data_IF_546411926095
#
_entry.id   IF_546411926095
#
_cell.length_a   1.000
_cell.length_b   1.000
_cell.length_c   1.000
_cell.angle_alpha   90.00
_cell.angle_beta   90.00
_cell.angle_gamma   90.00
#
_symmetry.space_group_name_H-M   'P 1'
#
loop_
_entity.id
_entity.type
_entity.pdbx_description
1 polymer ?
#
# COMPACT_ATOMS: atom_id res chain seq x y z
N UNK A 1 17.63 2.09 -18.37
CA UNK A 1 16.38 1.41 -18.69
C UNK A 1 16.42 -0.19 -18.23
N UNK A 2 14.91 -0.23 -17.85
CA UNK A 2 14.97 -1.28 -17.13
C UNK A 2 15.22 -2.81 -17.85
N UNK A 3 14.82 -2.55 -19.22
CA UNK A 3 15.74 -4.06 -19.85
C UNK A 3 16.58 -4.46 -20.09
N UNK A 4 17.83 -3.48 -20.51
CA UNK A 4 18.86 -3.54 -20.30
C UNK A 4 19.32 -3.71 -18.94
N UNK A 5 18.63 -3.79 -17.63
CA UNK A 5 19.27 -4.05 -16.29
C UNK A 5 18.79 -5.16 -16.18
N UNK A 6 17.58 -5.88 -16.47
CA UNK A 6 16.92 -6.70 -16.07
C UNK A 6 18.08 -8.24 -16.95
N UNK A 7 18.10 -8.24 -17.95
CA UNK A 7 19.26 -8.56 -19.04
C UNK A 7 20.86 -8.79 -18.42
N UNK A 8 21.24 -7.70 -17.96
CA UNK A 8 22.48 -7.88 -17.28
C UNK A 8 22.49 -8.95 -15.85
N UNK A 9 21.78 -8.07 -15.66
CA UNK A 9 21.48 -9.28 -13.93
C UNK A 9 21.27 -10.63 -13.88
N UNK A 10 20.44 -11.16 -14.98
CA UNK A 10 19.92 -12.39 -15.52
C UNK A 10 20.90 -13.14 -16.01
N UNK A 11 21.46 -12.17 -16.88
CA UNK A 11 23.33 -12.93 -17.93
C UNK A 11 24.32 -13.10 -16.71
N UNK A 12 24.04 -12.13 -15.58
CA UNK A 12 25.47 -12.64 -14.57
C UNK A 12 25.17 -13.41 -13.59
N UNK A 13 23.60 -13.77 -13.09
CA UNK A 13 23.24 -14.53 -12.45
C UNK A 13 23.18 -16.46 -12.98
N UNK A 14 22.76 -16.12 -14.09
CA UNK A 14 22.13 -17.58 -14.71
C UNK A 14 23.53 -17.81 -15.98
N UNK A 15 23.82 -17.19 -16.65
CA UNK A 15 24.69 -17.19 -17.70
C UNK A 15 26.07 -18.41 -17.50
N UNK A 16 26.70 -18.53 -15.81
CA UNK A 16 27.57 -19.55 -15.64
C UNK A 16 26.82 -21.22 -16.02
N UNK A 17 25.17 -21.15 -15.27
CA UNK A 17 24.27 -22.36 -16.00
C UNK A 17 24.30 -22.63 -17.03
N UNK A 18 24.67 -22.05 -18.28
CA UNK A 18 24.20 -21.83 -19.60
C UNK A 18 23.09 -20.86 -19.98
N UNK A 19 22.69 -20.15 -19.54
CA UNK A 19 21.83 -19.05 -19.63
C UNK A 19 21.91 -18.06 -20.81
N UNK A 20 21.28 -17.49 -21.68
CA UNK A 20 21.20 -16.47 -22.49
C UNK A 20 20.37 -15.20 -22.44
N UNK A 21 20.66 -14.56 -21.90
CA UNK A 21 19.52 -13.34 -21.93
C UNK A 21 18.87 -12.90 -23.55
N UNK A 22 19.74 -12.93 -24.22
CA UNK A 22 19.80 -12.91 -25.76
C UNK A 22 18.47 -13.76 -26.38
N UNK A 23 19.17 -15.05 -26.00
CA UNK A 23 18.64 -16.57 -26.73
C UNK A 23 17.09 -16.40 -25.57
N UNK A 24 17.11 -16.56 -24.62
CA UNK A 24 16.09 -17.25 -23.53
C UNK A 24 15.43 -16.40 -23.00
N UNK A 25 15.51 -14.92 -23.30
CA UNK A 25 14.37 -13.78 -22.95
C UNK A 25 13.96 -13.43 -24.17
N UNK A 26 12.49 -13.87 -24.16
CA UNK A 26 11.54 -13.46 -25.41
C UNK A 26 11.25 -12.31 -25.20
N UNK A 27 10.53 -11.88 -24.18
CA UNK A 27 10.12 -10.35 -23.84
C UNK A 27 10.50 -10.34 -22.07
N UNK A 28 10.15 -8.77 -21.85
CA UNK A 28 10.03 -8.34 -20.74
C UNK A 28 8.57 -7.13 -20.49
N UNK A 29 8.11 -7.65 -19.84
CA UNK A 29 6.78 -6.81 -18.82
C UNK A 29 7.43 -6.10 -18.06
N UNK A 30 7.29 -4.87 -17.89
CA UNK A 30 7.80 -3.68 -16.50
C UNK A 30 6.59 -3.37 -16.29
N UNK A 31 5.54 -3.86 -15.15
CA UNK A 31 4.51 -3.49 -14.14
C UNK A 31 5.11 -2.36 -13.19
N UNK A 32 4.79 -0.81 -13.65
CA UNK A 32 5.42 0.14 -12.52
C UNK A 32 4.38 0.91 -11.97
N UNK A 33 4.35 0.39 -10.74
CA UNK A 33 3.40 1.82 -10.29
C UNK A 33 4.12 2.80 -9.21
N UNK A 34 3.78 3.86 -9.72
CA UNK A 34 4.34 5.43 -9.30
C UNK A 34 4.33 5.75 -7.85
N UNK A 35 2.89 5.44 -7.71
CA UNK A 35 2.91 5.21 -5.74
C UNK A 35 2.66 3.71 -5.45
N UNK A 36 2.81 3.44 -4.23
CA UNK A 36 2.39 2.22 -3.88
C UNK A 36 2.58 2.25 -2.23
N UNK A 37 1.96 1.56 -1.70
CA UNK A 37 0.67 1.13 -1.45
C UNK A 37 -0.12 2.01 -0.47
N UNK A 38 -0.57 1.43 0.55
CA UNK A 38 -1.20 2.77 1.55
C UNK A 38 -0.46 2.56 2.36
N UNK A 39 -0.91 3.68 3.40
CA UNK A 39 -0.12 3.64 4.74
C UNK A 39 -0.23 2.84 5.67
N UNK A 40 1.31 2.10 6.17
CA UNK A 40 1.13 1.44 6.67
C UNK A 40 1.72 1.55 8.18
N UNK A 41 1.41 1.37 9.37
CA UNK A 41 1.78 1.39 10.65
C UNK A 41 2.54 0.52 11.13
N UNK A 42 4.31 0.84 11.53
CA UNK A 42 5.58 -0.02 11.64
C UNK A 42 5.92 -0.20 13.01
N UNK A 43 5.39 -0.98 13.81
CA UNK A 43 5.75 -1.25 15.62
C UNK A 43 7.19 -1.20 15.50
N UNK A 44 8.24 -0.88 14.79
CA UNK A 44 9.49 -0.88 15.07
C UNK A 44 10.40 0.63 14.56
N UNK A 45 8.88 1.21 13.82
CA UNK A 45 9.33 2.96 13.32
C UNK A 45 8.61 4.04 13.78
N UNK A 46 7.56 3.85 14.06
CA UNK A 46 6.50 4.50 14.26
C UNK A 46 6.30 4.94 15.60
N UNK A 47 6.03 5.86 16.03
CA UNK A 47 5.76 6.38 17.83
C UNK A 47 4.41 5.15 17.90
N UNK A 48 4.91 4.97 19.36
CA UNK A 48 3.89 4.19 20.51
C UNK A 48 2.48 5.89 20.46
N UNK A 49 1.62 5.69 20.01
CA UNK A 49 0.40 6.78 19.76
C UNK A 49 -0.84 5.77 21.14
N UNK A 50 -1.35 6.63 21.96
CA UNK A 50 -2.39 6.34 22.53
C UNK A 50 -3.53 6.26 21.40
N UNK A 51 -4.32 5.82 21.92
CA UNK A 51 -5.23 4.99 20.96
C UNK A 51 -6.51 6.26 21.00
N UNK A 52 -6.54 6.71 19.61
CA UNK A 52 -7.20 8.10 18.96
C UNK A 52 -6.26 9.03 18.75
N UNK A 53 -5.32 8.80 18.88
CA UNK A 53 -4.39 10.25 18.65
C UNK A 53 -2.99 9.78 17.71
N UNK A 54 -3.01 8.58 17.20
CA UNK A 54 -2.29 8.01 15.66
C UNK A 54 -2.99 9.11 14.94
N UNK A 55 -1.48 9.63 13.88
CA UNK A 55 -2.17 10.30 12.69
C UNK A 55 -3.30 9.93 11.70
N UNK A 56 -3.32 8.59 11.31
CA UNK A 56 -4.59 7.97 10.68
C UNK A 56 -5.72 8.02 11.15
N UNK A 57 -5.82 8.10 12.75
CA UNK A 57 -6.58 8.21 13.59
C UNK A 57 -7.82 9.46 13.74
N UNK A 58 -6.64 10.62 14.07
CA UNK A 58 -6.91 12.01 14.11
C UNK A 58 -7.30 12.34 12.53
N UNK A 59 -6.42 12.04 11.30
CA UNK A 59 -6.93 12.34 10.03
C UNK A 59 -8.05 11.44 9.65
N UNK A 60 -8.77 10.34 9.90
CA UNK A 60 -9.71 9.56 9.46
C UNK A 60 -11.30 10.47 10.02
N UNK A 61 -11.30 10.88 11.35
CA UNK A 61 -12.07 11.37 11.94
C UNK A 61 -13.60 12.47 10.90
N UNK A 62 -14.66 12.15 11.49
CA UNK A 62 -16.12 12.47 10.54
C UNK A 62 -15.37 13.92 10.56
N UNK A 63 -16.08 14.89 9.61
CA UNK A 63 -15.93 15.86 9.57
C UNK A 63 -17.14 16.28 9.03
N UNK A 64 -18.53 16.66 9.53
CA UNK A 64 -19.90 16.97 9.49
C UNK A 64 -20.62 16.09 8.82
N UNK A 65 -20.74 15.85 7.55
CA UNK A 65 -21.56 15.17 6.69
C UNK A 65 -20.14 13.79 5.77
N UNK A 66 -18.89 14.65 5.83
CA UNK A 66 -17.65 13.72 5.45
C UNK A 66 -17.64 12.76 6.29
N UNK A 67 -17.23 11.41 5.67
CA UNK A 67 -16.79 10.05 6.45
C UNK A 67 -15.40 9.54 5.29
N UNK A 68 -14.52 9.31 6.13
CA UNK A 68 -13.22 8.51 5.26
C UNK A 68 -13.36 7.03 5.23
N UNK A 69 -12.92 6.19 4.20
CA UNK A 69 -12.96 5.14 3.60
C UNK A 69 -11.96 4.70 2.87
N UNK A 70 -10.79 4.38 3.34
CA UNK A 70 -10.01 3.35 2.74
C UNK A 70 -8.81 2.68 3.33
N UNK A 71 -7.80 2.36 2.93
CA UNK A 71 -6.98 1.46 3.69
C UNK A 71 -6.09 2.12 4.53
N UNK A 72 -5.50 3.28 4.28
CA UNK A 72 -4.97 4.52 4.74
C UNK A 72 -5.59 4.93 6.23
N UNK A 73 -6.83 5.12 6.63
CA UNK A 73 -7.45 5.21 7.80
C UNK A 73 -7.40 3.63 8.71
N UNK A 74 -7.21 2.88 8.20
CA UNK A 74 -6.63 1.89 8.68
C UNK A 74 -5.38 1.68 9.16
N UNK A 75 -4.43 2.23 7.99
CA UNK A 75 -2.98 1.95 8.71
C UNK A 75 -2.69 0.79 8.28
N UNK A 76 -3.55 0.32 7.18
CA UNK A 76 -2.93 -0.96 6.77
C UNK A 76 -3.29 -1.43 5.49
N UNK A 77 -1.74 -1.52 4.44
CA UNK A 77 -2.28 -2.11 3.17
C UNK A 77 -3.17 -2.90 2.66
N UNK A 78 -3.86 -3.61 3.48
CA UNK A 78 -4.83 -4.96 3.26
C UNK A 78 -6.46 -4.50 2.80
N UNK A 79 -6.47 -5.37 1.72
CA UNK A 79 -8.21 -5.42 1.19
C UNK A 79 -9.07 -5.53 2.63
N UNK A 80 -8.95 -6.17 3.12
CA UNK A 80 -9.82 -6.07 4.37
C UNK A 80 -10.14 -4.96 5.49
N UNK A 81 -8.89 -4.56 5.39
CA UNK A 81 -9.11 -3.01 6.33
C UNK A 81 -9.31 -2.03 5.28
N UNK A 82 -9.40 -2.28 4.21
CA UNK A 82 -10.39 -1.08 2.88
C UNK A 82 -11.80 -1.30 3.42
N UNK A 83 -12.04 -2.52 3.67
CA UNK A 83 -13.65 -3.19 3.67
C UNK A 83 -14.37 -2.61 5.11
N UNK A 84 -13.31 -2.95 6.50
CA UNK A 84 -13.49 -2.74 7.64
C UNK A 84 -13.71 -1.03 7.84
N UNK A 85 -12.63 -0.71 7.44
CA UNK A 85 -12.83 1.24 7.66
C UNK A 85 -14.30 2.01 6.56
N UNK A 86 -14.60 1.09 5.52
CA UNK A 86 -15.66 1.59 4.92
C UNK A 86 -17.11 1.35 5.59
N UNK A 87 -17.36 0.16 6.44
CA UNK A 87 -18.23 -0.21 7.46
C UNK A 87 -18.05 0.66 8.66
N UNK A 88 -16.85 1.17 8.90
CA UNK A 88 -16.69 2.08 9.74
C UNK A 88 -17.29 3.21 9.41
N UNK A 89 -16.98 3.78 8.51
CA UNK A 89 -17.22 4.99 7.88
C UNK A 89 -18.82 5.15 7.48
N UNK A 90 -19.66 3.63 7.03
CA UNK A 90 -21.15 4.09 6.68
C UNK A 90 -21.74 4.13 8.53
N UNK A 91 -21.04 3.42 9.36
CA UNK A 91 -21.63 3.71 10.78
C UNK A 91 -21.45 5.26 11.17
N UNK A 92 -20.54 5.83 11.21
CA UNK A 92 -19.92 6.77 11.71
C UNK A 92 -21.08 8.21 11.02
N UNK A 93 -21.35 7.96 9.55
CA UNK A 93 -22.68 8.58 9.04
C UNK A 93 -23.77 8.31 9.20
N UNK A 94 -24.17 7.02 9.68
CA UNK A 94 -25.54 6.91 10.17
C UNK A 94 -25.65 7.59 11.99
N UNK A 95 -24.51 7.59 12.44
CA UNK A 95 -24.82 8.44 13.95
C UNK A 95 -25.31 9.43 13.79
N UNK A 96 -25.37 10.02 14.96
CA UNK A 96 -26.41 11.43 15.24
C UNK A 96 -25.09 12.26 15.13
N UNK A 97 -24.67 13.50 14.60
CA UNK A 97 -24.01 14.61 14.59
C UNK A 97 -23.86 14.96 15.79
N UNK A 98 -22.63 15.30 16.46
CA UNK A 98 -22.21 15.19 17.66
C UNK A 98 -22.23 17.01 17.36
N UNK A 99 -23.04 17.65 17.63
CA UNK A 99 -23.11 18.97 17.75
C UNK A 99 -22.52 19.40 18.96
#
# INVERSE_FOLDING_TARGET
DYEREVRSVLQDLLGPAGFSAKRDILAITVNRWPHGYSHEYLDLWDDDWPKGEAPHEIARQRFGNITFANADAGASAYTHTAIDEAARAVAEFDAPSLD
#
